data_IF_976198044430
#
_entry.id   IF_976198044430
#
_cell.length_a   1.000
_cell.length_b   1.000
_cell.length_c   1.000
_cell.angle_alpha   90.00
_cell.angle_beta   90.00
_cell.angle_gamma   90.00
#
_symmetry.space_group_name_H-M   'P 1'
#
loop_
_entity.id
_entity.type
_entity.pdbx_description
1 polymer ?
#
# COMPACT_ATOMS: atom_id res chain seq x y z
N UNK A 1 -1.98 94.36 6.33
CA UNK A 1 -2.04 93.74 7.04
C UNK A 1 -3.63 93.06 7.20
N UNK A 2 -3.72 92.05 6.62
CA UNK A 2 -3.56 90.38 6.72
C UNK A 2 -4.27 90.21 5.28
N UNK A 3 -2.91 89.10 4.53
CA UNK A 3 -2.80 87.91 4.25
C UNK A 3 -4.03 86.69 4.14
N UNK A 4 -4.14 86.51 2.93
CA UNK A 4 -4.87 85.09 2.32
C UNK A 4 -5.05 84.71 3.50
N UNK A 5 -6.05 83.44 3.75
CA UNK A 5 -5.53 81.94 4.38
C UNK A 5 -6.44 80.96 3.38
N UNK A 6 -5.76 80.26 3.24
CA UNK A 6 -5.76 78.94 2.12
C UNK A 6 -6.72 77.52 3.12
N UNK A 7 -8.15 77.12 1.92
CA UNK A 7 -8.44 76.08 3.18
C UNK A 7 -7.61 74.58 2.80
N UNK A 8 -6.97 74.68 3.60
CA UNK A 8 -6.12 73.19 3.47
C UNK A 8 -7.20 71.84 4.34
N UNK A 9 -7.67 70.77 3.58
CA UNK A 9 -7.97 69.79 3.95
C UNK A 9 -7.53 68.83 4.55
N UNK A 10 -7.71 68.69 5.57
CA UNK A 10 -6.62 67.91 6.52
C UNK A 10 -7.45 66.46 6.55
N UNK A 11 -6.82 65.56 6.48
CA UNK A 11 -7.29 64.14 6.05
C UNK A 11 -7.56 63.28 7.75
N UNK A 12 -8.12 62.83 8.29
CA UNK A 12 -8.16 61.92 9.61
C UNK A 12 -7.21 61.22 9.82
N UNK A 13 -6.22 61.40 10.81
CA UNK A 13 -5.11 60.36 11.08
C UNK A 13 -6.02 59.19 11.83
N UNK A 14 -5.87 57.93 11.33
CA UNK A 14 -6.25 57.12 11.93
C UNK A 14 -5.06 56.66 12.66
N UNK A 15 -5.79 56.49 14.08
CA UNK A 15 -4.59 56.31 14.93
C UNK A 15 -4.00 54.79 15.42
N UNK A 16 -2.79 55.02 15.27
CA UNK A 16 -2.05 53.39 15.26
C UNK A 16 -2.43 52.41 16.33
N UNK A 17 -2.85 53.10 18.13
CA UNK A 17 -3.69 52.36 18.88
C UNK A 17 -4.81 51.71 18.84
N UNK A 18 -5.76 51.82 17.64
CA UNK A 18 -6.72 51.56 17.46
C UNK A 18 -6.51 50.12 16.37
N UNK A 19 -5.26 50.05 15.52
CA UNK A 19 -5.26 49.24 14.54
C UNK A 19 -4.13 48.19 15.34
N UNK A 20 -3.48 48.08 16.51
CA UNK A 20 -2.64 47.63 17.27
C UNK A 20 -3.95 46.80 18.36
N UNK A 21 -4.60 47.23 18.47
CA UNK A 21 -5.51 46.50 19.79
C UNK A 21 -6.66 45.73 18.72
N UNK A 22 -7.00 46.38 17.60
CA UNK A 22 -8.11 45.03 16.56
C UNK A 22 -6.91 44.03 16.23
N UNK A 23 -5.97 43.94 15.96
CA UNK A 23 -4.70 42.58 15.61
C UNK A 23 -4.75 41.92 16.80
N UNK A 24 -4.57 42.54 18.25
CA UNK A 24 -4.58 41.86 19.10
C UNK A 24 -5.65 40.61 19.41
N UNK A 25 -6.99 41.49 19.23
CA UNK A 25 -8.01 41.03 19.63
C UNK A 25 -8.44 39.97 18.86
N UNK A 26 -8.00 39.96 17.29
CA UNK A 26 -8.06 39.52 16.20
C UNK A 26 -7.04 37.96 16.68
N UNK A 27 -5.64 38.09 16.86
CA UNK A 27 -4.71 37.52 17.13
C UNK A 27 -5.66 36.55 18.73
N UNK A 28 -5.79 36.95 19.44
CA UNK A 28 -6.50 36.07 20.85
C UNK A 28 -7.61 35.44 20.33
N UNK A 29 -8.35 35.56 19.41
CA UNK A 29 -9.83 34.86 18.38
C UNK A 29 -8.78 33.88 18.01
N UNK A 30 -8.13 34.06 17.14
CA UNK A 30 -7.53 32.82 16.19
C UNK A 30 -7.00 32.20 17.34
N UNK A 31 -5.92 32.22 18.33
CA UNK A 31 -5.53 31.42 19.40
C UNK A 31 -6.27 30.36 20.17
N UNK A 32 -7.51 31.07 20.50
CA UNK A 32 -8.41 30.42 21.18
C UNK A 32 -9.08 29.76 19.90
N UNK A 33 -9.42 29.61 18.83
CA UNK A 33 -10.19 29.31 17.76
C UNK A 33 -9.37 27.51 17.38
N UNK A 34 -7.67 28.10 17.40
CA UNK A 34 -7.17 27.28 16.67
C UNK A 34 -7.21 25.87 17.93
N UNK A 35 -6.72 26.42 19.48
CA UNK A 35 -7.04 25.39 20.11
C UNK A 35 -8.10 25.36 20.52
N UNK A 36 -9.35 25.59 20.31
CA UNK A 36 -10.69 24.98 20.28
C UNK A 36 -10.35 23.65 19.31
N UNK A 37 -10.59 24.21 18.47
CA UNK A 37 -9.64 22.65 17.35
C UNK A 37 -9.18 21.87 17.40
N UNK A 38 -7.83 22.02 18.13
CA UNK A 38 -7.15 21.22 18.55
C UNK A 38 -7.44 20.23 19.94
N UNK A 39 -7.95 20.63 20.66
CA UNK A 39 -8.56 19.90 21.61
C UNK A 39 -10.28 19.45 21.19
N UNK A 40 -10.30 19.95 19.93
CA UNK A 40 -11.67 18.61 19.55
C UNK A 40 -11.06 17.66 18.87
N UNK A 41 -10.23 17.87 18.41
CA UNK A 41 -9.59 16.84 17.42
C UNK A 41 -8.84 15.21 18.31
N UNK A 42 -7.81 16.25 19.26
CA UNK A 42 -7.57 15.37 20.67
C UNK A 42 -8.54 14.35 21.55
N UNK A 43 -10.01 15.63 21.87
CA UNK A 43 -10.94 14.26 22.53
C UNK A 43 -11.69 13.28 21.41
N UNK A 44 -11.78 13.87 19.91
CA UNK A 44 -12.09 12.37 19.40
C UNK A 44 -11.42 11.67 18.78
N UNK A 45 -10.07 11.71 18.87
CA UNK A 45 -9.14 10.47 18.61
C UNK A 45 -8.85 9.59 20.29
N UNK A 46 -8.90 10.52 21.27
CA UNK A 46 -9.22 9.77 22.33
C UNK A 46 -10.63 9.14 22.71
N UNK A 47 -11.64 9.31 22.21
CA UNK A 47 -13.27 8.58 22.80
C UNK A 47 -12.85 7.59 21.47
N UNK A 48 -12.64 7.67 20.13
CA UNK A 48 -12.43 6.86 19.30
C UNK A 48 -11.37 5.55 19.32
N UNK A 49 -10.59 5.82 20.55
CA UNK A 49 -9.64 4.82 20.92
C UNK A 49 -10.37 4.00 22.03
N UNK A 50 -10.66 4.81 23.14
CA UNK A 50 -11.52 4.15 23.78
C UNK A 50 -12.43 3.15 23.91
N UNK A 51 -13.63 3.52 22.57
CA UNK A 51 -14.28 2.57 22.18
C UNK A 51 -14.18 1.39 21.16
N UNK A 52 -12.88 1.75 20.83
CA UNK A 52 -12.47 1.17 19.65
C UNK A 52 -11.98 -0.41 20.86
N UNK A 53 -11.64 -0.03 21.74
CA UNK A 53 -10.91 -1.23 22.90
C UNK A 53 -11.98 -1.92 23.60
N UNK A 54 -13.01 -0.91 24.34
CA UNK A 54 -14.10 -1.56 24.78
C UNK A 54 -14.61 -2.73 23.93
N UNK A 55 -15.38 -2.31 22.47
CA UNK A 55 -15.83 -3.17 21.66
C UNK A 55 -14.94 -4.83 21.71
N UNK A 56 -13.30 -4.06 21.12
CA UNK A 56 -12.37 -5.25 21.74
C UNK A 56 -12.39 -6.37 22.33
N UNK A 57 -12.47 -5.77 23.88
CA UNK A 57 -12.31 -6.57 25.06
C UNK A 57 -13.76 -7.93 24.96
N UNK A 58 -14.70 -6.94 25.04
CA UNK A 58 -16.06 -7.31 24.89
C UNK A 58 -16.14 -8.86 23.70
N UNK A 59 -15.45 -8.58 22.08
CA UNK A 59 -15.52 -9.55 21.53
C UNK A 59 -14.26 -10.41 21.70
N UNK A 60 -13.43 -10.22 22.44
CA UNK A 60 -12.53 -11.21 22.36
C UNK A 60 -13.22 -12.21 24.00
N UNK A 61 -13.61 -11.27 25.25
CA UNK A 61 -14.58 -11.78 26.40
C UNK A 61 -15.57 -12.88 25.90
N UNK A 62 -16.13 -12.92 24.84
CA UNK A 62 -17.44 -13.27 24.41
C UNK A 62 -16.44 -14.63 23.81
N UNK A 63 -15.60 -15.07 23.34
CA UNK A 63 -14.64 -16.04 22.87
C UNK A 63 -13.72 -16.52 23.93
N UNK A 64 -14.17 -17.98 24.46
CA UNK A 64 -13.44 -18.23 25.59
C UNK A 64 -12.51 -18.66 25.29
N UNK A 65 -11.62 -18.53 24.05
CA UNK A 65 -10.09 -19.00 23.64
C UNK A 65 -9.13 -18.13 23.77
N UNK A 66 -9.17 -16.65 24.96
CA UNK A 66 -8.48 -15.93 24.86
C UNK A 66 -7.44 -15.97 25.65
N UNK A 67 -7.64 -16.73 26.90
CA UNK A 67 -6.93 -16.89 28.37
C UNK A 67 -5.15 -16.50 28.04
N UNK A 68 -4.99 -17.10 26.79
CA UNK A 68 -3.26 -16.99 26.32
C UNK A 68 -2.93 -16.22 25.34
N UNK A 69 -4.15 -15.17 25.02
CA UNK A 69 -3.44 -13.90 23.65
C UNK A 69 -2.84 -12.75 25.00
N UNK A 70 -1.42 -12.78 24.66
CA UNK A 70 -0.75 -11.43 25.17
C UNK A 70 -1.48 -10.09 24.86
N UNK A 71 -2.10 -9.13 25.56
CA UNK A 71 -2.35 -7.68 26.11
C UNK A 71 -1.65 -6.94 24.69
N UNK A 72 -0.31 -7.47 24.31
CA UNK A 72 0.43 -6.54 23.12
C UNK A 72 -0.28 -7.56 21.84
N UNK A 73 -1.06 -8.55 21.71
CA UNK A 73 -1.45 -9.33 20.04
C UNK A 73 -2.71 -8.75 19.79
N UNK A 74 -4.01 -8.42 20.99
CA UNK A 74 -5.17 -7.75 20.83
C UNK A 74 -5.55 -6.81 20.21
N UNK A 75 -4.56 -5.91 19.70
CA UNK A 75 -5.04 -4.71 18.46
C UNK A 75 -4.91 -5.58 17.32
N UNK A 76 -4.41 -6.57 17.36
CA UNK A 76 -4.03 -6.76 15.42
C UNK A 76 -4.88 -8.48 15.29
N UNK A 77 -5.87 -8.94 16.37
CA UNK A 77 -6.98 -9.93 16.60
C UNK A 77 -8.42 -9.61 16.35
N UNK A 78 -8.81 -9.69 15.18
CA UNK A 78 -10.30 -9.29 15.35
C UNK A 78 -11.29 -10.86 15.19
N UNK A 79 -12.56 -10.41 15.24
CA UNK A 79 -13.44 -11.75 15.22
C UNK A 79 -14.59 -10.77 14.09
N UNK A 80 -14.32 -10.35 12.67
CA UNK A 80 -15.45 -9.78 12.01
C UNK A 80 -17.12 -10.93 11.90
N UNK A 81 -18.14 -9.72 11.78
CA UNK A 81 -19.21 -10.59 12.08
C UNK A 81 -19.52 -9.62 10.54
N UNK A 82 -19.82 -10.93 9.77
CA UNK A 82 -20.11 -10.37 8.29
C UNK A 82 -22.13 -10.13 8.67
N UNK A 83 -22.31 -9.02 7.53
CA UNK A 83 -23.62 -8.70 7.57
C UNK A 83 -24.23 -9.53 6.30
N UNK A 84 -23.35 -10.04 5.23
CA UNK A 84 -23.62 -10.52 4.07
C UNK A 84 -24.41 -12.47 4.15
N UNK A 85 -23.58 -13.08 5.05
CA UNK A 85 -23.85 -14.12 5.48
C UNK A 85 -23.52 -14.60 6.93
N UNK A 86 -23.70 -15.92 7.37
CA UNK A 86 -23.30 -16.05 8.39
C UNK A 86 -22.89 -17.59 8.63
N UNK A 87 -21.46 -17.91 9.40
CA UNK A 87 -20.90 -19.01 9.73
C UNK A 87 -20.69 -19.33 10.86
N UNK A 88 -21.49 -19.67 11.76
CA UNK A 88 -21.75 -19.57 13.32
C UNK A 88 -20.22 -20.17 13.76
N UNK A 89 -19.49 -21.42 12.76
CA UNK A 89 -18.53 -22.02 13.01
C UNK A 89 -17.15 -21.14 13.12
N UNK A 90 -17.00 -20.50 12.42
CA UNK A 90 -16.49 -19.21 12.05
C UNK A 90 -16.16 -18.32 13.25
N UNK A 91 -17.68 -17.94 14.26
CA UNK A 91 -17.84 -16.75 14.99
C UNK A 91 -16.45 -16.64 15.64
N UNK A 92 -15.46 -17.48 16.43
CA UNK A 92 -15.01 -17.50 17.61
C UNK A 92 -13.25 -17.22 16.94
N UNK A 93 -13.20 -17.51 15.51
CA UNK A 93 -12.39 -17.97 14.91
C UNK A 93 -11.43 -16.29 14.79
N UNK A 94 -9.93 -16.20 15.60
CA UNK A 94 -10.22 -14.95 14.84
C UNK A 94 -8.97 -14.81 13.80
N UNK A 95 -9.12 -13.60 13.51
CA UNK A 95 -8.45 -13.16 12.43
C UNK A 95 -7.70 -11.70 12.22
N UNK A 96 -6.16 -11.77 11.31
CA UNK A 96 -5.64 -10.60 10.80
C UNK A 96 -5.87 -10.10 9.76
N UNK A 97 -5.42 -8.91 10.17
CA UNK A 97 -5.58 -8.15 8.79
C UNK A 97 -4.54 -7.65 8.31
N UNK A 98 -4.28 -7.46 6.69
CA UNK A 98 -2.92 -7.17 6.34
C UNK A 98 -3.35 -6.34 4.88
N UNK A 99 -2.44 -5.68 4.25
CA UNK A 99 -2.34 -5.47 2.91
C UNK A 99 -1.07 -5.80 2.20
N UNK A 100 -0.95 -6.31 1.00
CA UNK A 100 0.61 -6.39 0.28
C UNK A 100 0.45 -5.15 -0.46
N UNK A 101 1.57 -4.26 -0.30
CA UNK A 101 1.95 -2.83 -0.42
C UNK A 101 3.38 -2.92 -1.24
N UNK A 102 3.08 -2.83 -2.88
CA UNK A 102 3.77 -3.21 -4.25
C UNK A 102 3.78 -2.16 -5.02
N UNK A 103 4.31 -2.27 -6.34
CA UNK A 103 4.50 -1.68 -7.14
C UNK A 103 4.31 -2.95 -8.43
N UNK A 104 3.83 -2.07 -9.68
CA UNK A 104 3.91 -3.19 -10.96
C UNK A 104 4.92 -3.67 -11.08
N UNK A 105 4.70 -4.94 -11.68
CA UNK A 105 5.95 -5.97 -11.75
C UNK A 105 7.15 -6.40 -10.61
N UNK A 106 6.34 -6.11 -9.48
CA UNK A 106 7.38 -6.16 -7.93
C UNK A 106 7.17 -8.04 -8.18
N UNK A 107 6.43 -8.64 -8.16
CA UNK A 107 5.89 -10.15 -8.06
C UNK A 107 4.57 -10.31 -7.35
N UNK A 108 4.28 -9.41 -6.95
CA UNK A 108 3.09 -9.31 -6.28
C UNK A 108 1.99 -10.21 -6.54
N UNK A 109 1.57 -10.31 -8.15
CA UNK A 109 0.77 -11.20 -8.41
C UNK A 109 0.44 -12.92 -8.07
N UNK A 110 2.26 -13.24 -8.39
CA UNK A 110 2.80 -14.27 -7.72
C UNK A 110 2.86 -14.93 -6.08
N UNK A 111 3.34 -13.76 -5.78
CA UNK A 111 3.53 -13.48 -4.10
C UNK A 111 1.92 -13.96 -3.54
N UNK A 112 0.98 -13.32 -4.03
CA UNK A 112 -0.38 -13.09 -3.44
C UNK A 112 -1.21 -14.36 -3.52
N UNK A 113 -0.68 -15.41 -4.91
CA UNK A 113 -1.04 -16.95 -4.93
C UNK A 113 -0.75 -17.64 -4.13
N UNK A 114 0.78 -17.76 -4.11
CA UNK A 114 1.19 -18.14 -2.57
C UNK A 114 0.68 -18.23 -1.62
N UNK A 115 0.51 -16.74 -1.39
CA UNK A 115 -0.44 -16.69 0.11
C UNK A 115 -1.55 -17.39 -0.17
N UNK A 116 -2.75 -17.08 -1.00
CA UNK A 116 -3.64 -18.01 -1.14
C UNK A 116 -3.58 -19.54 -1.69
N UNK A 117 -2.90 -19.96 -1.37
CA UNK A 117 -2.81 -21.40 -1.16
C UNK A 117 -2.80 -21.92 0.26
N UNK A 118 -2.63 -20.92 0.84
CA UNK A 118 -2.67 -21.40 2.52
C UNK A 118 -4.07 -21.45 2.84
N UNK A 119 -4.81 -22.66 3.29
CA UNK A 119 -6.14 -22.65 3.53
C UNK A 119 -6.83 -21.65 4.21
N UNK A 120 -6.17 -21.41 5.31
CA UNK A 120 -6.84 -19.74 6.19
C UNK A 120 -6.21 -18.73 5.53
N UNK A 121 -5.79 -18.40 4.45
CA UNK A 121 -5.59 -16.63 4.36
C UNK A 121 -6.35 -16.69 3.27
N UNK A 122 -7.20 -15.49 2.93
CA UNK A 122 -7.92 -14.91 1.84
C UNK A 122 -7.30 -13.35 1.26
N UNK A 123 -6.73 -13.44 0.60
CA UNK A 123 -6.12 -11.97 -0.27
C UNK A 123 -6.96 -11.80 -1.55
N UNK A 124 -7.93 -10.86 -1.99
CA UNK A 124 -8.56 -10.23 -2.19
C UNK A 124 -8.40 -9.70 -3.69
N UNK A 125 -7.09 -9.63 -4.05
CA UNK A 125 -6.52 -9.04 -5.44
C UNK A 125 -6.63 -7.65 -5.13
N UNK A 126 -6.04 -7.00 -6.54
CA UNK A 126 -5.33 -5.62 -6.55
C UNK A 126 -7.08 -4.59 -6.36
N UNK A 127 -8.09 -4.52 -5.20
CA UNK A 127 -9.00 -3.92 -5.58
C UNK A 127 -9.18 -2.67 -5.81
N UNK A 128 -7.99 -2.17 -4.66
CA UNK A 128 -7.72 -0.28 -5.19
C UNK A 128 -7.72 -0.36 -6.70
N UNK A 129 -7.48 -1.26 -7.79
CA UNK A 129 -7.51 -1.09 -9.33
C UNK A 129 -8.52 -0.08 -9.83
N UNK A 130 -9.93 -0.32 -9.51
CA UNK A 130 -11.40 0.19 -9.62
C UNK A 130 -11.16 1.30 -9.32
N UNK A 131 -11.32 2.35 -10.09
CA UNK A 131 -11.52 3.74 -9.68
C UNK A 131 -12.23 4.48 -8.25
N UNK A 132 -13.50 3.93 -8.97
CA UNK A 132 -14.56 4.68 -7.72
C UNK A 132 -13.91 4.15 -6.34
N UNK A 133 -13.34 3.17 -6.20
CA UNK A 133 -13.07 2.82 -4.66
C UNK A 133 -12.17 3.58 -3.95
N UNK A 134 -11.22 3.94 -4.83
CA UNK A 134 -10.56 5.18 -4.67
C UNK A 134 -10.46 6.65 -4.71
N UNK A 135 -11.91 7.10 -4.80
CA UNK A 135 -11.93 8.73 -5.54
C UNK A 135 -11.64 9.12 -4.59
N UNK A 136 -12.09 9.11 -3.23
CA UNK A 136 -11.69 9.69 -2.20
C UNK A 136 -11.18 9.18 -0.76
N UNK A 137 -10.53 9.72 0.22
CA UNK A 137 -10.41 8.64 1.26
C UNK A 137 -11.60 8.19 2.18
N UNK A 138 -12.64 8.60 2.13
CA UNK A 138 -13.91 7.75 2.11
C UNK A 138 -14.01 6.66 1.93
N UNK A 139 -14.43 6.90 0.48
CA UNK A 139 -14.38 5.31 -0.42
C UNK A 139 -12.93 4.56 0.09
N UNK A 140 -11.82 4.94 0.21
CA UNK A 140 -11.00 3.82 0.63
C UNK A 140 -11.47 3.20 1.30
N UNK A 141 -11.79 3.63 2.95
CA UNK A 141 -12.12 3.50 4.09
C UNK A 141 -12.95 2.37 3.90
N UNK A 142 -13.98 2.97 3.20
CA UNK A 142 -15.24 2.39 3.35
C UNK A 142 -14.86 1.20 3.11
N UNK A 143 -14.26 0.82 1.82
CA UNK A 143 -13.85 -0.58 0.71
C UNK A 143 -13.07 -1.48 2.02
N UNK A 144 -11.98 -0.65 2.83
CA UNK A 144 -11.09 -1.51 3.62
C UNK A 144 -11.66 -2.24 4.67
N UNK A 145 -13.36 -1.66 5.32
CA UNK A 145 -13.78 -2.24 6.53
C UNK A 145 -14.81 -2.97 5.39
N UNK A 146 -15.27 -2.70 4.35
CA UNK A 146 -15.79 -4.42 4.05
C UNK A 146 -15.36 -5.35 3.70
N UNK A 147 -13.88 -5.25 3.31
CA UNK A 147 -13.22 -6.23 3.21
C UNK A 147 -12.61 -6.80 5.01
N UNK A 148 -12.19 -6.30 5.59
CA UNK A 148 -11.96 -6.74 7.16
C UNK A 148 -13.14 -7.15 7.62
N UNK A 149 -14.67 -6.77 6.96
CA UNK A 149 -15.51 -6.84 7.96
C UNK A 149 -15.93 -8.71 7.25
N UNK A 150 -15.62 -9.10 6.35
CA UNK A 150 -15.30 -10.41 5.12
C UNK A 150 -16.70 -10.40 4.91
N UNK A 151 -17.10 -8.86 4.59
CA UNK A 151 -18.22 -8.88 3.84
C UNK A 151 -17.89 -8.12 2.27
N UNK A 152 -16.74 -8.87 1.52
CA UNK A 152 -16.22 -8.99 0.04
C UNK A 152 -15.70 -10.51 -0.20
N UNK A 153 -17.08 -10.39 -1.13
CA UNK A 153 -17.70 -11.37 -2.08
C UNK A 153 -16.58 -11.60 -3.55
N UNK A 154 -15.61 -12.66 -3.04
CA UNK A 154 -14.52 -12.67 -4.19
C UNK A 154 -14.37 -14.40 -4.63
N UNK A 155 -13.76 -14.96 -5.82
CA UNK A 155 -13.25 -16.23 -5.93
C UNK A 155 -12.29 -16.52 -4.92
N UNK A 156 -11.84 -15.63 -4.03
CA UNK A 156 -10.85 -15.73 -3.26
C UNK A 156 -11.45 -16.30 -1.36
N UNK A 157 -12.77 -16.12 -1.40
CA UNK A 157 -13.32 -16.47 -0.26
C UNK A 157 -13.33 -18.11 -0.32
N UNK A 158 -12.93 -18.75 1.02
CA UNK A 158 -12.78 -19.94 1.24
C UNK A 158 -14.05 -20.95 2.32
N UNK A 159 -14.20 -21.94 1.59
CA UNK A 159 -14.72 -23.07 2.31
C UNK A 159 -14.47 -23.10 4.36
N UNK A 160 -12.79 -22.85 4.41
CA UNK A 160 -12.97 -22.77 5.86
C UNK A 160 -12.61 -21.39 6.53
N UNK A 161 -12.53 -21.29 7.65
CA UNK A 161 -12.81 -19.80 8.25
C UNK A 161 -11.36 -19.49 8.31
N UNK A 162 -11.10 -17.99 7.64
CA UNK A 162 -10.51 -17.41 7.28
C UNK A 162 -9.69 -16.66 8.82
N UNK A 163 -8.12 -17.42 8.95
CA UNK A 163 -7.56 -17.13 9.94
C UNK A 163 -6.71 -15.40 9.40
N UNK A 164 -6.24 -14.92 7.75
CA UNK A 164 -5.67 -13.99 7.89
C UNK A 164 -6.48 -13.42 6.24
N UNK A 165 -7.22 -12.20 6.21
CA UNK A 165 -7.93 -11.40 5.31
C UNK A 165 -6.57 -9.90 4.73
N UNK A 166 -6.95 -10.14 3.35
CA UNK A 166 -6.42 -9.07 3.18
C UNK A 166 -6.65 -8.63 1.66
N UNK A 167 -5.39 -8.36 1.23
CA UNK A 167 -5.63 -7.40 -0.07
C UNK A 167 -4.69 -7.13 -0.75
N UNK A 168 -3.97 -6.90 -1.90
CA UNK A 168 -2.91 -6.59 -2.78
C UNK A 168 -3.33 -4.71 -2.95
N UNK A 169 -2.73 -4.18 -3.28
CA UNK A 169 -2.69 -2.59 -3.35
C UNK A 169 -1.11 -1.78 -4.12
N UNK A 170 -1.07 -1.36 -4.83
CA UNK A 170 -0.19 -1.07 -5.81
C UNK A 170 -0.09 0.70 -4.89
N UNK A 171 1.34 1.32 -5.47
CA UNK A 171 1.41 2.22 -4.37
C UNK A 171 1.02 3.73 -4.94
N UNK A 172 0.92 3.32 -6.49
CA UNK A 172 0.29 4.54 -7.34
C UNK A 172 -1.35 4.22 -7.26
N UNK A 173 -2.17 4.08 -6.45
CA UNK A 173 -3.92 3.49 -6.45
C UNK A 173 -4.14 4.35 -5.16
N UNK A 174 -3.87 5.74 -4.92
CA UNK A 174 -4.55 6.32 -3.62
C UNK A 174 -3.36 6.48 -2.14
N UNK A 175 -3.02 5.16 -2.59
CA UNK A 175 -2.14 4.61 -1.03
C UNK A 175 -1.23 5.90 -0.61
N UNK A 176 -0.31 5.67 -1.58
CA UNK A 176 0.53 7.38 -1.11
C UNK A 176 -0.03 9.04 -1.32
N UNK A 177 -0.93 9.05 -1.68
CA UNK A 177 -1.98 10.18 -1.65
C UNK A 177 -2.52 10.34 -0.19
N UNK A 178 -3.21 9.25 0.25
CA UNK A 178 -4.04 9.58 1.07
C UNK A 178 -3.00 8.82 2.32
N UNK A 179 -2.07 8.90 2.67
CA UNK A 179 -1.24 7.88 3.63
C UNK A 179 -1.28 8.05 5.08
N UNK A 180 -1.39 9.25 5.18
CA UNK A 180 -1.64 9.66 6.70
C UNK A 180 -3.21 8.78 7.23
N UNK A 181 -4.12 9.35 6.78
CA UNK A 181 -5.70 8.60 6.99
C UNK A 181 -5.25 7.26 7.23
N UNK A 182 -4.59 6.33 5.81
CA UNK A 182 -4.25 5.29 6.05
C UNK A 182 -3.57 4.39 6.72
N UNK A 183 -2.56 5.51 7.12
CA UNK A 183 -1.85 5.15 8.18
C UNK A 183 -2.16 4.83 9.38
N UNK A 184 -3.29 5.86 9.84
CA UNK A 184 -4.07 5.85 11.18
C UNK A 184 -5.13 4.97 10.90
N UNK A 185 -5.67 4.62 10.21
CA UNK A 185 -6.44 3.43 9.81
C UNK A 185 -5.47 2.00 10.16
N UNK A 186 -4.69 1.60 9.42
CA UNK A 186 -3.76 0.80 9.92
C UNK A 186 -3.40 0.50 10.89
N UNK A 187 -3.02 1.61 12.25
CA UNK A 187 -2.67 1.72 13.55
C UNK A 187 -3.96 1.42 14.17
N UNK A 188 -4.77 1.72 13.53
CA UNK A 188 -6.61 1.87 14.30
C UNK A 188 -6.77 -0.06 14.79
N UNK A 189 -6.41 -0.29 13.44
CA UNK A 189 -7.29 -1.34 13.46
C UNK A 189 -6.39 -3.34 13.16
N UNK A 190 -4.96 -2.45 13.59
CA UNK A 190 -4.04 -3.58 13.60
C UNK A 190 -4.03 -4.34 12.43
N UNK A 191 -3.75 -3.69 11.09
CA UNK A 191 -3.33 -3.81 9.95
C UNK A 191 -1.98 -4.10 9.38
N UNK A 192 -1.50 -5.70 9.04
CA UNK A 192 0.00 -5.86 8.77
C UNK A 192 0.20 -5.17 7.37
N UNK A 193 1.44 -4.67 7.29
CA UNK A 193 1.78 -4.01 6.12
C UNK A 193 2.59 -4.73 5.90
N UNK A 194 2.29 -5.73 4.12
CA UNK A 194 3.98 -6.18 3.67
C UNK A 194 4.04 -5.56 2.35
N UNK A 195 5.28 -4.94 2.78
CA UNK A 195 5.52 -4.48 1.70
C UNK A 195 6.53 -5.41 0.75
N UNK A 196 6.27 -5.42 -0.70
CA UNK A 196 6.96 -6.22 -1.63
C UNK A 196 7.50 -5.24 -3.13
N UNK A 197 8.85 -5.45 -3.06
CA UNK A 197 9.55 -4.48 -3.92
C UNK A 197 10.24 -5.57 -4.85
N UNK A 198 11.20 -5.30 -5.59
CA UNK A 198 11.92 -5.89 -6.51
C UNK A 198 13.34 -4.95 -6.49
N UNK A 199 14.57 -5.60 -6.24
CA UNK A 199 15.75 -4.95 -5.88
C UNK A 199 16.28 -4.75 -7.48
N UNK A 200 15.98 -5.70 -8.52
CA UNK A 200 16.35 -5.19 -9.65
C UNK A 200 15.41 -4.70 -10.60
N UNK A 201 15.45 -2.90 -10.39
CA UNK A 201 14.60 -2.04 -11.02
C UNK A 201 14.73 -2.36 -12.64
N UNK A 202 15.96 -2.50 -13.44
CA UNK A 202 16.09 -2.63 -14.82
C UNK A 202 14.99 -3.71 -15.12
N UNK A 203 15.25 -5.05 -14.56
CA UNK A 203 14.40 -5.81 -14.85
C UNK A 203 12.95 -5.90 -14.07
N UNK A 204 12.41 -4.85 -13.35
CA UNK A 204 11.29 -4.51 -13.45
C UNK A 204 10.62 -3.59 -14.80
N UNK A 205 11.43 -2.46 -14.83
CA UNK A 205 10.99 -1.48 -16.18
C UNK A 205 10.85 -2.58 -17.47
N UNK A 206 11.75 -3.55 -17.68
CA UNK A 206 11.60 -4.21 -19.04
C UNK A 206 10.62 -4.96 -18.92
N UNK A 207 10.10 -5.61 -17.42
CA UNK A 207 8.98 -6.38 -17.37
C UNK A 207 7.73 -5.62 -17.72
N UNK A 208 8.14 -4.21 -17.33
CA UNK A 208 6.58 -2.89 -17.06
C UNK A 208 6.58 -2.62 -18.70
N UNK A 209 7.50 -2.42 -19.51
CA UNK A 209 7.29 -2.16 -21.11
C UNK A 209 6.86 -3.40 -21.98
N UNK A 210 7.59 -4.69 -21.44
CA UNK A 210 6.88 -5.69 -22.34
C UNK A 210 5.47 -5.92 -22.10
N UNK A 211 5.07 -5.89 -20.91
CA UNK A 211 3.41 -6.02 -20.41
C UNK A 211 2.87 -4.73 -21.21
N UNK A 212 2.96 -3.63 -20.74
CA UNK A 212 2.40 -3.01 -21.87
C UNK A 212 2.25 -3.08 -23.03
N UNK A 213 3.34 -3.96 -23.43
CA UNK A 213 2.99 -3.98 -25.09
C UNK A 213 2.35 -5.03 -25.31
N UNK A 214 2.12 -6.00 -24.47
CA UNK A 214 0.63 -7.22 -24.77
C UNK A 214 -0.27 -6.76 -24.25
N UNK A 215 -0.09 -5.53 -23.90
CA UNK A 215 -1.75 -4.91 -23.59
C UNK A 215 -2.18 -4.60 -24.93
N UNK A 216 -2.06 -4.01 -25.85
CA UNK A 216 -1.92 -3.49 -27.10
C UNK A 216 -2.03 -4.59 -27.99
N UNK A 217 -0.94 -5.01 -28.32
CA UNK A 217 -0.51 -6.27 -28.98
C UNK A 217 -1.41 -7.76 -29.03
N UNK A 218 -1.74 -7.65 -27.42
CA UNK A 218 -2.65 -8.97 -27.19
C UNK A 218 -2.19 -10.62 -27.66
N UNK A 219 -0.55 -10.88 -27.36
CA UNK A 219 -0.28 -12.23 -28.06
C UNK A 219 -0.41 -13.09 -27.73
N UNK A 220 -1.61 -13.63 -26.81
CA UNK A 220 -2.33 -14.47 -26.08
C UNK A 220 -3.47 -14.76 -26.76
N UNK A 221 -3.69 -15.29 -27.83
CA UNK A 221 -5.01 -15.64 -28.77
C UNK A 221 -6.55 -14.07 -28.48
N UNK A 222 -5.40 -13.18 -28.73
CA UNK A 222 -6.28 -11.75 -28.75
C UNK A 222 -6.62 -11.13 -27.36
N UNK A 223 -6.01 -11.81 -26.73
CA UNK A 223 -5.82 -11.35 -24.89
C UNK A 223 -4.68 -11.03 -24.12
N UNK A 224 -5.04 -10.01 -23.81
CA UNK A 224 -3.59 -9.42 -22.62
C UNK A 224 -3.96 -10.31 -21.36
N UNK A 225 -2.07 -10.77 -21.26
CA UNK A 225 -2.28 -11.47 -19.65
C UNK A 225 -0.84 -11.07 -19.03
N UNK A 226 -1.28 -10.68 -17.88
CA UNK A 226 -0.31 -10.31 -16.99
C UNK A 226 0.17 -11.22 -16.36
N UNK A 227 -0.08 -12.36 -16.69
CA UNK A 227 0.53 -13.58 -15.44
C UNK A 227 0.13 -14.38 -16.21
N UNK A 228 0.74 -15.80 -16.57
CA UNK A 228 0.46 -16.93 -17.47
C UNK A 228 0.73 -18.22 -16.28
N UNK A 229 0.44 -19.18 -16.75
CA UNK A 229 0.01 -20.32 -16.27
C UNK A 229 1.23 -21.64 -17.47
N UNK A 230 1.29 -21.38 -18.16
CA UNK A 230 1.81 -22.68 -19.27
C UNK A 230 3.46 -22.01 -19.01
N UNK A 231 3.95 -22.35 -19.01
CA UNK A 231 5.67 -22.19 -19.91
C UNK A 231 5.60 -21.73 -21.46
N UNK A 232 4.72 -22.12 -22.28
CA UNK A 232 5.07 -21.82 -23.72
C UNK A 232 4.28 -20.55 -23.72
N UNK A 233 3.18 -20.28 -22.80
CA UNK A 233 2.63 -19.07 -23.07
C UNK A 233 3.72 -17.57 -22.30
N UNK A 234 4.26 -18.60 -21.41
CA UNK A 234 5.27 -17.60 -20.99
C UNK A 234 6.55 -17.10 -21.79
N UNK A 235 7.08 -18.15 -22.94
CA UNK A 235 7.50 -17.94 -23.93
C UNK A 235 7.20 -16.78 -24.86
N UNK A 236 5.98 -17.07 -25.72
CA UNK A 236 5.50 -16.29 -26.24
C UNK A 236 6.00 -14.56 -25.80
N UNK A 237 5.45 -14.52 -24.76
CA UNK A 237 5.54 -13.22 -23.93
C UNK A 237 6.80 -12.46 -23.72
N UNK A 238 7.87 -13.74 -23.45
CA UNK A 238 8.73 -13.17 -23.54
C UNK A 238 9.85 -13.03 -24.72
N UNK A 239 8.78 -12.91 -26.14
CA UNK A 239 9.59 -12.64 -27.39
C UNK A 239 9.88 -11.30 -27.22
N UNK A 240 9.02 -10.46 -26.87
CA UNK A 240 9.18 -8.82 -27.31
C UNK A 240 10.07 -8.02 -26.48
N UNK A 241 11.17 -7.50 -27.22
CA UNK A 241 12.32 -7.14 -26.64
C UNK A 241 11.79 -5.40 -26.71
N UNK A 242 11.96 -4.64 -25.67
CA UNK A 242 11.81 -3.41 -25.08
C UNK A 242 13.10 -2.24 -25.89
N UNK A 243 12.77 -1.44 -26.52
CA UNK A 243 13.69 -0.08 -26.35
C UNK A 243 13.40 0.82 -25.65
N UNK A 244 14.76 0.49 -24.90
CA UNK A 244 14.84 1.79 -23.66
C UNK A 244 15.46 2.88 -23.87
N UNK A 245 14.85 3.49 -23.18
CA UNK A 245 15.28 5.17 -23.37
C UNK A 245 16.41 5.42 -22.30
N UNK A 246 17.71 5.45 -22.68
CA UNK A 246 18.96 5.66 -22.36
C UNK A 246 18.98 6.48 -21.38
N UNK A 247 18.57 8.17 -21.88
CA UNK A 247 18.69 9.08 -21.60
C UNK A 247 17.75 9.23 -20.56
N UNK A 248 16.29 8.54 -20.11
CA UNK A 248 15.57 8.60 -19.09
C UNK A 248 15.73 7.21 -18.39
N UNK A 249 16.37 6.39 -18.41
CA UNK A 249 16.88 5.82 -17.74
C UNK A 249 17.10 5.43 -16.34
N UNK A 250 18.09 6.45 -15.90
CA UNK A 250 19.00 6.81 -14.66
C UNK A 250 17.84 7.32 -13.67
N UNK A 251 17.29 8.39 -14.54
CA UNK A 251 16.05 9.39 -13.26
C UNK A 251 14.55 8.23 -13.08
N UNK A 252 14.32 7.43 -14.19
CA UNK A 252 13.55 6.45 -13.72
C UNK A 252 13.57 5.62 -12.97
N UNK A 253 14.77 5.04 -12.84
CA UNK A 253 15.40 3.96 -11.94
C UNK A 253 15.40 4.81 -10.11
N UNK A 254 16.18 5.89 -10.63
CA UNK A 254 15.71 6.69 -9.18
C UNK A 254 14.67 6.84 -8.31
N UNK A 255 13.74 7.73 -9.66
CA UNK A 255 12.36 7.84 -9.08
C UNK A 255 11.53 6.72 -8.48
N UNK A 256 11.78 5.98 -9.07
CA UNK A 256 11.29 4.12 -8.47
C UNK A 256 11.87 3.66 -7.18
N UNK A 257 12.77 3.62 -7.17
CA UNK A 257 14.03 3.60 -5.64
C UNK A 257 13.25 4.79 -4.73
N UNK A 258 13.78 5.80 -4.83
CA UNK A 258 12.78 6.78 -4.03
C UNK A 258 11.44 6.71 -3.42
N UNK A 259 10.56 6.10 -4.73
CA UNK A 259 9.09 6.35 -4.41
C UNK A 259 9.07 4.62 -3.28
N UNK A 260 9.85 3.89 -3.79
CA UNK A 260 9.85 2.48 -2.26
C UNK A 260 10.27 3.21 -1.40
N UNK A 261 11.19 3.69 -1.31
CA UNK A 261 11.78 4.60 0.37
C UNK A 261 10.80 5.08 0.92
N UNK A 262 10.09 6.04 0.03
CA UNK A 262 9.10 7.03 0.69
C UNK A 262 7.65 6.19 1.34
N UNK A 263 7.99 4.70 0.26
CA UNK A 263 6.19 4.31 0.99
C UNK A 263 6.72 3.80 2.54
N UNK A 264 7.73 3.06 2.66
CA UNK A 264 8.12 2.58 3.35
C UNK A 264 7.96 3.70 4.92
N UNK A 265 8.97 4.58 4.59
CA UNK A 265 8.96 5.96 5.42
C UNK A 265 7.47 6.17 5.86
N UNK A 266 6.54 6.20 4.89
CA UNK A 266 5.36 7.08 5.67
C UNK A 266 4.61 6.20 6.59
N UNK A 267 4.85 4.60 6.11
CA UNK A 267 4.43 3.68 6.92
C UNK A 267 5.57 2.86 8.11
N UNK A 268 6.48 3.90 8.30
CA UNK A 268 7.11 3.20 9.72
C UNK A 268 6.84 3.06 10.87
N UNK A 269 5.29 3.15 11.01
CA UNK A 269 5.13 3.54 12.20
C UNK A 269 4.00 2.39 12.30
N UNK A 270 3.68 1.77 11.14
CA UNK A 270 2.73 0.47 10.87
C UNK A 270 3.55 -0.56 11.48
N UNK A 271 2.40 -1.85 11.79
CA UNK A 271 3.25 -2.90 11.99
C UNK A 271 3.73 -3.61 10.56
N UNK A 272 4.66 -3.39 10.06
CA UNK A 272 5.30 -3.76 8.97
C UNK A 272 5.94 -4.71 8.32
N UNK A 273 5.86 -5.96 7.56
CA UNK A 273 7.36 -6.23 7.15
C UNK A 273 7.93 -6.18 5.99
N UNK A 274 9.07 -6.05 5.12
CA UNK A 274 9.73 -5.53 4.08
C UNK A 274 10.28 -6.66 3.48
N UNK A 275 10.05 -7.30 2.58
CA UNK A 275 10.04 -8.26 1.48
C UNK A 275 10.84 -7.69 -0.11
N UNK A 276 11.70 -8.61 -0.33
CA UNK A 276 12.27 -8.38 -1.72
C UNK A 276 12.23 -9.60 -2.92
N UNK A 277 11.56 -9.57 -4.05
CA UNK A 277 11.13 -10.60 -4.98
C UNK A 277 12.17 -11.35 -5.11
N UNK A 278 13.76 -10.97 -5.03
CA UNK A 278 14.95 -11.75 -5.33
C UNK A 278 15.04 -12.76 -3.87
N UNK A 279 14.84 -12.30 -2.97
CA UNK A 279 14.70 -12.86 -1.43
C UNK A 279 14.11 -14.01 -0.95
N UNK A 280 12.74 -13.87 -1.70
CA UNK A 280 11.86 -15.02 -1.43
C UNK A 280 11.83 -15.89 -2.83
N UNK A 281 12.55 -15.83 -4.11
CA UNK A 281 12.81 -16.91 -4.99
C UNK A 281 14.24 -17.54 -4.49
N UNK A 282 15.07 -16.74 -3.97
CA UNK A 282 16.65 -17.17 -3.21
C UNK A 282 16.39 -18.00 -2.13
N UNK A 283 15.46 -17.69 -1.25
CA UNK A 283 15.35 -18.13 0.12
C UNK A 283 13.90 -18.42 0.66
N UNK A 284 13.65 -19.48 0.17
CA UNK A 284 11.72 -20.03 0.80
C UNK A 284 11.77 -19.95 2.13
N UNK A 285 12.59 -20.29 2.93
CA UNK A 285 12.68 -19.46 4.33
C UNK A 285 11.69 -18.02 5.07
N UNK A 286 11.67 -16.92 3.91
CA UNK A 286 10.91 -16.10 3.73
C UNK A 286 9.13 -16.24 3.60
N UNK A 287 9.06 -17.44 3.16
CA UNK A 287 7.80 -17.57 3.29
C UNK A 287 7.47 -18.42 4.57
N UNK A 288 8.32 -18.98 5.08
CA UNK A 288 7.84 -19.22 6.81
C UNK A 288 7.96 -17.93 7.77
N UNK A 289 9.20 -17.16 7.22
CA UNK A 289 8.97 -15.98 8.05
C UNK A 289 7.78 -15.28 7.89
N UNK A 290 7.03 -14.78 6.78
CA UNK A 290 5.82 -14.31 6.42
C UNK A 290 4.44 -14.93 6.81
N UNK A 291 4.32 -16.05 7.14
CA UNK A 291 3.65 -16.85 7.74
C UNK A 291 3.50 -16.87 9.40
N UNK A 292 4.78 -16.65 9.83
CA UNK A 292 4.95 -16.72 11.69
C UNK A 292 4.26 -14.68 11.82
N UNK A 293 4.81 -13.91 10.88
CA UNK A 293 4.61 -12.61 10.91
C UNK A 293 3.09 -12.07 10.88
N UNK A 294 2.55 -13.38 9.76
CA UNK A 294 0.44 -12.81 9.93
C UNK A 294 0.14 -14.03 11.02
N UNK A 295 1.11 -14.72 11.76
CA UNK A 295 0.51 -16.04 13.30
C UNK A 295 -0.03 -16.78 12.67
N UNK A 296 0.46 -17.68 11.56
CA UNK A 296 -0.18 -18.37 10.61
C UNK A 296 0.34 -19.97 10.88
N UNK A 297 -0.59 -21.00 10.85
CA UNK A 297 0.01 -22.22 10.91
C UNK A 297 0.66 -22.42 10.25
N UNK A 298 2.45 -23.40 9.82
CA UNK A 298 3.18 -23.14 8.72
C UNK A 298 2.49 -24.20 7.90
N UNK A 299 2.22 -24.03 6.59
CA UNK A 299 1.87 -24.61 5.39
C UNK A 299 2.66 -24.79 4.15
N UNK A 300 3.14 -25.34 2.63
CA UNK A 300 3.90 -25.27 2.06
C UNK A 300 3.12 -24.71 1.14
N UNK A 301 3.58 -23.28 1.01
CA UNK A 301 2.86 -22.44 -0.25
C UNK A 301 3.26 -22.51 -1.70
N UNK A 302 2.20 -22.70 -2.20
CA UNK A 302 2.28 -22.81 -3.91
C UNK A 302 1.38 -22.32 -4.94
N UNK A 303 2.28 -22.10 -6.18
CA UNK A 303 1.73 -21.09 -7.31
C UNK A 303 1.78 -21.86 -8.42
N UNK A 304 0.71 -21.54 -9.13
CA UNK A 304 0.66 -22.33 -10.58
C UNK A 304 1.19 -21.35 -11.30
N UNK A 305 1.73 -19.96 -10.96
CA UNK A 305 2.34 -18.94 -12.39
C UNK A 305 3.34 -18.91 -12.56
N UNK A 306 4.22 -19.41 -13.62
CA UNK A 306 4.86 -19.10 -14.19
C UNK A 306 6.20 -17.86 -14.91
N UNK A 307 7.14 -18.02 -14.54
CA UNK A 307 8.05 -16.70 -14.39
C UNK A 307 8.05 -16.53 -16.11
N UNK A 308 7.73 -14.97 -16.47
CA UNK A 308 7.81 -14.95 -18.37
C UNK A 308 9.23 -14.45 -18.58
N UNK A 309 9.97 -14.06 -18.19
CA UNK A 309 11.34 -13.12 -18.06
C UNK A 309 12.33 -14.51 -17.56
N UNK A 310 12.83 -15.43 -18.04
CA UNK A 310 13.73 -16.22 -17.64
C UNK A 310 15.11 -16.48 -18.54
N UNK A 311 15.50 -15.27 -19.42
CA UNK A 311 16.92 -15.56 -20.04
C UNK A 311 17.74 -14.29 -19.37
N UNK A 312 19.20 -14.31 -20.32
CA UNK A 312 19.61 -12.95 -19.62
C UNK A 312 19.40 -11.76 -20.38
N UNK A 313 19.94 -10.75 -19.11
CA UNK A 313 19.34 -9.28 -19.86
C UNK A 313 19.22 -8.95 -21.02
N UNK A 314 20.60 -9.05 -21.60
CA UNK A 314 21.00 -8.41 -23.01
C UNK A 314 19.86 -9.30 -23.91
N UNK A 315 19.51 -10.61 -24.12
CA UNK A 315 18.79 -10.80 -24.89
C UNK A 315 17.18 -10.40 -24.55
N UNK A 316 16.86 -9.65 -23.49
CA UNK A 316 15.54 -9.08 -23.24
C UNK A 316 15.54 -7.83 -23.80
N UNK A 317 16.01 -7.27 -24.20
CA UNK A 317 16.31 -5.80 -24.74
C UNK A 317 17.02 -5.48 -26.25
N UNK A 318 15.92 -4.46 -27.27
CA UNK A 318 16.44 -4.09 -27.88
C UNK A 318 17.75 -3.76 -28.44
N UNK A 319 18.33 -2.61 -27.32
CA UNK A 319 19.47 -1.75 -27.60
C UNK A 319 20.09 -2.08 -26.18
N UNK A 320 20.64 -3.26 -25.76
CA UNK A 320 21.30 -3.23 -25.04
C UNK A 320 22.71 -2.65 -25.00
N UNK A 321 23.59 -2.40 -25.68
CA UNK A 321 24.33 -1.61 -25.77
C UNK A 321 24.17 -0.68 -25.13
N UNK A 322 23.45 0.28 -25.69
CA UNK A 322 23.10 1.54 -25.09
C UNK A 322 22.77 1.61 -23.47
N UNK A 323 21.51 0.83 -22.95
CA UNK A 323 21.58 0.72 -21.66
C UNK A 323 22.80 -0.12 -20.73
N UNK A 324 23.72 -0.68 -21.19
CA UNK A 324 24.51 -1.20 -20.39
C UNK A 324 26.16 0.04 -20.20
N UNK A 325 26.08 0.82 -21.36
CA UNK A 325 26.73 2.28 -21.64
C UNK A 325 25.76 3.24 -20.53
N UNK A 326 25.21 3.06 -20.48
CA UNK A 326 24.29 4.02 -19.46
C UNK A 326 24.17 3.80 -18.28
N UNK A 327 24.11 2.92 -17.23
CA UNK A 327 24.25 2.14 -16.32
C UNK A 327 25.54 1.77 -15.57
N UNK A 328 27.14 1.78 -16.44
CA UNK A 328 28.31 1.55 -16.39
C UNK A 328 28.36 2.88 -15.65
N UNK A 329 29.31 2.29 -14.26
CA UNK A 329 30.05 3.56 -13.61
C UNK A 329 28.62 4.09 -12.79
N UNK A 330 27.39 3.67 -12.85
CA UNK A 330 26.68 4.43 -11.81
C UNK A 330 26.33 3.57 -10.35
N UNK A 331 25.63 3.56 -9.85
CA UNK A 331 24.96 3.49 -8.86
C UNK A 331 24.03 2.21 -8.88
N UNK A 332 23.71 1.80 -9.89
CA UNK A 332 22.61 1.06 -10.36
C UNK A 332 23.50 -0.37 -11.58
N UNK A 333 24.71 0.18 -12.09
CA UNK A 333 25.45 -0.80 -12.52
C UNK A 333 25.04 -2.32 -12.59
N UNK A 334 25.25 -2.74 -11.22
CA UNK A 334 25.00 -3.91 -10.58
C UNK A 334 23.69 -4.45 -10.85
N UNK A 335 22.80 -3.91 -11.54
CA UNK A 335 21.13 -4.11 -12.19
C UNK A 335 22.03 -4.96 -13.17
N UNK A 336 22.86 -4.89 -13.95
CA UNK A 336 23.02 -5.69 -15.89
C UNK A 336 23.40 -6.72 -15.16
N UNK A 337 24.14 -7.56 -13.87
CA UNK A 337 24.60 -8.87 -13.38
C UNK A 337 23.80 -9.68 -12.51
N UNK A 338 22.82 -8.88 -11.90
CA UNK A 338 21.85 -9.51 -11.03
C UNK A 338 21.25 -10.29 -11.74
N UNK A 339 21.46 -11.64 -12.29
CA UNK A 339 20.66 -13.10 -12.32
C UNK A 339 20.62 -13.44 -10.85
N UNK A 340 19.84 -13.81 -11.06
CA UNK A 340 18.96 -14.43 -9.69
C UNK A 340 19.89 -15.78 -8.73
#
# INVERSE_FOLDING_TARGET
>A
MEAVDTLVIKTPKKSPLVLRMAFLLFATFCGFYIYSMSLKQMNSRNKTKFINIKVLDHDVQSCHGSADLQQTELPYVHYPNPQTFRREECACNPVRYFAILSMQRSGSGWFETLLNSHMNVSSNGEIFSVRDRRLNISSILKTMDQVYNLDWFTSASKNECSAAVGFKWMLNQGLMEHHQEIVEYFNRNGVAAIFLFRRNLLRRMISVLANSYDKDAKLLNGTHKSHVHSPVEAKILAKYKPKINATLLIPELKQTDETSAKAIQYFNTTYHIVLYYEDIIKNRTKLKDLQEFLKLPYRELKSLQVKIHTAPLSSQVDNWDDVQTALKGTSYETFLNADY
#
